data_IF_094596191321
#
_entry.id   IF_094596191321
#
_cell.length_a   1.000
_cell.length_b   1.000
_cell.length_c   1.000
_cell.angle_alpha   90.00
_cell.angle_beta   90.00
_cell.angle_gamma   90.00
#
_symmetry.space_group_name_H-M   'P 1'
#
loop_
_entity.id
_entity.type
_entity.pdbx_description
1 polymer ?
#
# COMPACT_ATOMS: atom_id res chain seq x y z
N UNK A 1 35.92 -19.87 -18.34
CA UNK A 1 35.45 -18.66 -17.78
C UNK A 1 34.30 -19.43 -17.59
N UNK A 2 33.37 -18.98 -16.18
CA UNK A 2 32.50 -19.48 -15.69
C UNK A 2 31.65 -18.24 -15.60
N UNK A 3 30.74 -18.21 -16.24
CA UNK A 3 29.92 -16.64 -16.34
C UNK A 3 28.93 -17.33 -14.85
N UNK A 4 29.01 -16.69 -13.93
CA UNK A 4 27.89 -16.94 -13.08
C UNK A 4 26.78 -15.83 -13.35
N UNK A 5 25.78 -16.44 -14.24
CA UNK A 5 24.31 -16.19 -13.97
C UNK A 5 23.74 -15.90 -12.27
N UNK A 6 23.95 -14.67 -11.99
CA UNK A 6 23.33 -14.04 -11.03
C UNK A 6 21.74 -14.34 -11.19
N UNK A 7 21.53 -15.45 -10.42
CA UNK A 7 20.13 -15.92 -9.99
C UNK A 7 19.76 -14.67 -9.63
N UNK A 8 18.31 -14.00 -10.47
CA UNK A 8 17.83 -13.33 -9.82
C UNK A 8 17.00 -13.80 -8.58
N UNK A 9 16.75 -13.03 -7.15
CA UNK A 9 16.05 -14.14 -6.36
C UNK A 9 14.75 -13.53 -6.53
N UNK A 10 14.31 -14.98 -6.76
CA UNK A 10 12.82 -14.80 -7.20
C UNK A 10 11.79 -15.36 -6.14
N UNK A 11 10.82 -14.32 -6.22
CA UNK A 11 9.34 -14.26 -4.84
C UNK A 11 8.54 -15.39 -5.20
N UNK A 12 8.62 -16.66 -4.36
CA UNK A 12 8.06 -17.64 -4.19
C UNK A 12 6.79 -17.63 -3.65
N UNK A 13 5.77 -16.55 -3.36
CA UNK A 13 5.01 -15.95 -3.61
C UNK A 13 4.26 -15.82 -5.08
N UNK A 14 3.14 -16.37 -5.53
CA UNK A 14 2.16 -16.07 -6.62
C UNK A 14 1.85 -15.04 -6.24
N UNK A 15 1.96 -13.45 -7.39
CA UNK A 15 1.29 -12.66 -6.88
C UNK A 15 1.21 -11.84 -5.96
N UNK A 16 2.47 -11.76 -5.48
CA UNK A 16 2.43 -10.96 -3.68
C UNK A 16 2.06 -9.84 -3.91
N UNK A 17 1.92 -8.99 -4.95
CA UNK A 17 1.46 -7.63 -4.85
C UNK A 17 -0.13 -7.72 -5.28
N UNK A 18 -0.43 -8.58 -5.59
CA UNK A 18 -1.76 -8.63 -6.12
C UNK A 18 -2.18 -7.98 -7.45
N UNK A 19 -1.39 -7.77 -8.17
CA UNK A 19 -1.77 -7.19 -9.48
C UNK A 19 -2.38 -7.87 -10.74
N UNK A 20 -2.58 -8.93 -10.20
CA UNK A 20 -3.36 -9.95 -11.00
C UNK A 20 -4.60 -10.51 -10.26
N UNK A 21 -5.86 -9.78 -11.39
CA UNK A 21 -6.85 -10.06 -10.35
C UNK A 21 -7.87 -10.27 -11.76
N UNK A 22 -9.27 -10.46 -11.48
CA UNK A 22 -10.50 -10.13 -12.21
C UNK A 22 -11.07 -8.72 -11.34
N UNK A 23 -11.17 -7.71 -11.60
CA UNK A 23 -12.06 -6.22 -11.44
C UNK A 23 -12.62 -6.02 -10.55
N UNK A 24 -13.01 -6.08 -8.75
CA UNK A 24 -13.83 -5.90 -8.31
C UNK A 24 -15.06 -5.04 -8.69
N UNK A 25 -16.07 -5.24 -7.66
CA UNK A 25 -17.70 -4.70 -8.12
C UNK A 25 -17.86 -4.04 -7.02
N UNK A 26 -17.27 -4.40 -6.01
CA UNK A 26 -17.61 -3.85 -4.69
C UNK A 26 -17.03 -4.85 -4.01
N UNK A 27 -17.03 -4.88 -2.65
CA UNK A 27 -16.32 -5.10 -1.62
C UNK A 27 -17.19 -6.65 -1.45
N UNK A 28 -16.31 -7.61 -0.98
CA UNK A 28 -16.92 -9.43 -1.01
C UNK A 28 -18.10 -9.56 -0.19
N UNK A 29 -18.97 -10.15 -0.66
CA UNK A 29 -20.22 -10.62 -0.12
C UNK A 29 -20.38 -12.22 -0.01
N UNK A 30 -19.40 -12.95 -1.32
CA UNK A 30 -19.30 -13.88 -1.07
C UNK A 30 -18.01 -14.41 -1.04
N UNK A 31 -17.85 -15.49 -0.95
CA UNK A 31 -16.00 -16.09 -1.04
C UNK A 31 -15.77 -16.02 -3.22
N UNK A 32 -16.98 -16.66 -3.43
CA UNK A 32 -16.60 -16.57 -4.64
C UNK A 32 -16.55 -15.19 -5.55
N UNK A 33 -16.14 -14.09 -4.56
CA UNK A 33 -16.37 -12.76 -5.01
C UNK A 33 -14.72 -11.92 -4.61
N UNK A 34 -14.32 -13.29 -4.21
CA UNK A 34 -12.37 -12.46 -4.10
C UNK A 34 -11.65 -13.34 -5.19
N UNK A 35 -11.23 -12.98 -5.85
CA UNK A 35 -10.12 -13.47 -7.23
C UNK A 35 -9.47 -12.65 -7.69
N UNK A 36 -8.63 -13.00 -6.75
CA UNK A 36 -7.27 -12.96 -6.62
C UNK A 36 -6.38 -13.89 -7.76
N UNK A 37 -5.66 -13.84 -8.43
CA UNK A 37 -4.60 -15.10 -9.34
C UNK A 37 -3.70 -15.52 -7.97
N UNK A 38 -3.96 -16.61 -8.27
CA UNK A 38 -2.90 -17.70 -6.68
C UNK A 38 -2.79 -17.34 -5.33
N UNK A 39 -4.17 -16.45 -4.84
CA UNK A 39 -4.44 -16.18 -3.55
C UNK A 39 -6.29 -16.86 -3.32
N UNK A 40 -6.17 -17.21 -1.85
CA UNK A 40 -7.79 -17.92 -1.64
C UNK A 40 -7.94 -17.14 -0.32
N UNK A 41 -9.10 -17.67 -0.28
CA UNK A 41 -9.80 -17.27 1.54
C UNK A 41 -9.13 -18.85 1.98
N UNK A 42 -9.06 -19.06 2.87
CA UNK A 42 -8.92 -21.01 3.36
C UNK A 42 -10.32 -21.10 4.35
N UNK A 43 -11.16 -20.29 4.84
CA UNK A 43 -12.09 -20.39 5.64
C UNK A 43 -13.63 -20.33 5.37
N UNK A 44 -13.41 -19.82 3.64
CA UNK A 44 -14.72 -19.59 3.15
C UNK A 44 -15.25 -18.23 3.49
N UNK A 45 -14.62 -17.02 4.27
CA UNK A 45 -14.89 -15.79 4.25
C UNK A 45 -14.65 -14.91 2.91
N UNK A 46 -14.60 -13.78 3.33
CA UNK A 46 -14.61 -12.71 2.30
C UNK A 46 -13.75 -11.93 2.01
N UNK A 47 -12.80 -11.83 2.34
CA UNK A 47 -11.29 -10.78 1.57
C UNK A 47 -12.03 -10.47 0.33
N UNK A 48 -11.44 -9.07 0.88
CA UNK A 48 -11.70 -7.83 -0.39
C UNK A 48 -10.23 -7.80 -1.23
N UNK A 49 -10.82 -7.64 -2.03
CA UNK A 49 -9.59 -7.19 -3.55
C UNK A 49 -9.72 -5.71 -3.93
N UNK A 50 -8.89 -4.97 -3.86
CA UNK A 50 -8.65 -3.22 -4.34
C UNK A 50 -8.06 -3.05 -5.68
N UNK A 51 -9.01 -2.50 -6.27
CA UNK A 51 -8.11 -2.27 -7.87
C UNK A 51 -8.36 -1.12 -8.23
N UNK A 52 -7.58 -0.40 -9.03
CA UNK A 52 -8.52 0.74 -9.69
C UNK A 52 -9.29 0.92 -10.91
N UNK A 53 -9.63 -0.33 -11.86
CA UNK A 53 -10.26 -0.60 -12.39
C UNK A 53 -11.54 -0.83 -11.68
N UNK A 54 -12.06 -0.97 -10.52
CA UNK A 54 -12.88 -0.07 -9.85
C UNK A 54 -13.94 0.45 -9.91
N UNK A 55 -14.97 1.36 -10.26
CA UNK A 55 -15.81 2.36 -10.26
C UNK A 55 -16.93 2.30 -9.06
N UNK A 56 -16.35 1.75 -7.85
CA UNK A 56 -17.22 1.24 -6.60
C UNK A 56 -16.37 1.40 -5.66
N UNK A 57 -16.99 0.75 -4.08
CA UNK A 57 -16.46 0.74 -2.92
C UNK A 57 -15.07 -0.06 -2.38
N UNK A 58 -14.62 -0.64 -4.05
CA UNK A 58 -12.87 -1.91 -4.06
C UNK A 58 -12.37 -1.06 -4.88
N UNK A 59 -12.39 0.60 -5.02
CA UNK A 59 -11.53 1.04 -6.44
C UNK A 59 -10.38 1.74 -5.13
N UNK A 60 -9.42 1.96 -5.72
CA UNK A 60 -7.74 2.86 -5.08
C UNK A 60 -7.90 4.02 -5.74
N UNK A 61 -7.26 4.79 -4.63
CA UNK A 61 -6.88 4.91 -3.29
C UNK A 61 -8.37 5.18 -2.32
N UNK A 62 -9.41 5.42 -2.72
CA UNK A 62 -10.84 5.15 -2.11
C UNK A 62 -11.25 4.11 -2.18
N UNK A 63 -11.78 3.80 -1.31
CA UNK A 63 -12.97 2.41 -0.74
C UNK A 63 -13.68 2.18 0.04
N UNK A 64 -14.13 0.89 0.43
CA UNK A 64 -15.37 1.38 2.02
C UNK A 64 -14.66 1.27 2.93
N UNK A 65 -13.63 1.07 3.52
CA UNK A 65 -12.78 0.81 4.09
C UNK A 65 -12.20 1.97 4.48
N UNK A 66 -11.53 2.99 3.69
CA UNK A 66 -11.12 3.95 3.92
C UNK A 66 -10.23 4.89 2.53
N UNK A 67 -9.38 5.03 3.06
CA UNK A 67 -8.50 5.47 1.92
C UNK A 67 -7.12 5.02 1.89
N UNK A 68 -6.35 4.16 0.69
CA UNK A 68 -5.17 3.74 1.15
C UNK A 68 -4.75 3.80 -0.45
N UNK A 69 -3.68 4.13 -0.31
CA UNK A 69 -3.03 3.75 -1.72
C UNK A 69 -2.29 2.31 -1.75
N UNK A 70 -1.49 1.74 -2.66
CA UNK A 70 -1.09 0.37 -2.85
C UNK A 70 0.49 0.55 -2.34
N UNK A 71 1.40 -0.27 -1.71
CA UNK A 71 2.51 0.00 -1.71
C UNK A 71 3.39 -0.78 -2.86
N UNK A 72 2.90 -1.54 -3.30
CA UNK A 72 3.63 -2.32 -4.75
C UNK A 72 2.56 -2.19 -5.50
N UNK A 73 2.91 -1.97 -7.15
CA UNK A 73 1.75 -2.11 -7.67
C UNK A 73 0.69 -1.11 -7.61
N UNK A 74 -0.68 -1.51 -8.47
CA UNK A 74 -1.83 -0.63 -8.14
C UNK A 74 -3.02 -0.97 -7.57
N UNK A 75 -2.69 -2.40 -6.70
CA UNK A 75 -3.82 -3.67 -6.03
C UNK A 75 -3.40 -3.66 -4.48
N UNK A 76 -4.14 -3.90 -4.10
CA UNK A 76 -3.90 -4.70 -2.68
C UNK A 76 -4.91 -5.12 -1.79
N UNK A 77 -5.26 -6.24 -0.95
CA UNK A 77 -6.29 -6.83 -0.33
C UNK A 77 -6.52 -6.09 1.13
N UNK A 78 -7.52 -6.18 1.46
CA UNK A 78 -8.24 -6.22 2.64
C UNK A 78 -8.94 -7.37 3.08
N UNK A 79 -8.69 -7.77 4.86
CA UNK A 79 -8.98 -8.78 5.76
C UNK A 79 -10.15 -7.64 7.04
N UNK A 80 -10.70 -8.89 7.81
CA UNK A 80 -10.80 -8.58 8.79
C UNK A 80 -10.31 -9.72 9.76
N UNK A 81 -9.10 -8.86 10.58
CA UNK A 81 -8.95 -9.63 11.93
C UNK A 81 -9.87 -9.82 12.69
N UNK A 82 -10.81 -9.23 13.19
CA UNK A 82 -11.94 -9.74 13.32
C UNK A 82 -13.04 -8.89 13.76
N UNK A 83 -14.29 -9.00 13.87
CA UNK A 83 -15.42 -8.54 13.38
C UNK A 83 -16.57 -9.91 14.28
N UNK A 84 -16.97 -9.59 15.43
CA UNK A 84 -17.34 -10.44 16.69
C UNK A 84 -16.80 -12.15 16.50
N UNK A 85 -17.37 -12.74 15.98
CA UNK A 85 -16.38 -14.12 15.64
C UNK A 85 -15.96 -14.44 14.43
N UNK A 86 -16.10 -13.26 13.48
CA UNK A 86 -15.99 -13.48 12.20
C UNK A 86 -14.58 -12.89 12.05
N UNK A 87 -13.71 -13.60 10.78
CA UNK A 87 -12.33 -13.27 10.87
C UNK A 87 -12.26 -13.75 9.19
N UNK A 88 -11.05 -13.39 8.49
CA UNK A 88 -10.42 -13.67 7.28
C UNK A 88 -8.66 -14.07 7.22
N UNK A 89 -9.06 -15.11 6.71
CA UNK A 89 -7.78 -15.62 6.51
C UNK A 89 -7.21 -16.09 4.98
N UNK A 90 -6.26 -15.31 4.69
CA UNK A 90 -5.36 -15.66 3.12
C UNK A 90 -4.70 -16.99 2.70
N UNK A 91 -4.28 -17.52 2.00
CA UNK A 91 -3.66 -18.58 1.58
C UNK A 91 -3.24 -18.57 0.13
N UNK A 92 -1.65 -18.98 0.20
CA UNK A 92 -1.40 -19.25 -1.63
C UNK A 92 -0.37 -19.80 -1.42
N UNK A 93 -0.60 -20.87 -3.01
CA UNK A 93 0.39 -22.16 -3.01
C UNK A 93 2.02 -21.54 -3.96
N UNK A 94 2.90 -21.73 -2.92
CA UNK A 94 4.27 -21.16 -3.37
C UNK A 94 4.47 -22.03 -4.89
N UNK A 95 5.26 -21.15 -5.27
CA UNK A 95 6.09 -21.76 -6.38
C UNK A 95 6.61 -23.37 -6.73
N UNK A 96 7.50 -23.15 -6.18
CA UNK A 96 7.66 -24.82 -5.11
C UNK A 96 8.23 -24.86 -3.84
N UNK A 97 8.05 -26.23 -3.27
CA UNK A 97 8.16 -26.46 -1.81
C UNK A 97 9.77 -25.97 -1.56
N UNK A 98 9.53 -25.47 -0.38
CA UNK A 98 10.89 -25.17 0.80
C UNK A 98 11.71 -26.63 1.27
N UNK A 99 13.27 -25.91 1.16
CA UNK A 99 14.33 -26.92 1.28
C UNK A 99 14.53 -26.56 2.62
N UNK A 100 14.12 -28.17 3.45
CA UNK A 100 15.01 -28.24 4.98
C UNK A 100 16.27 -27.88 5.43
N UNK A 101 16.15 -26.88 6.12
CA UNK A 101 17.29 -26.37 6.96
C UNK A 101 17.38 -24.81 6.06
N UNK A 102 17.16 -25.02 5.05
CA UNK A 102 17.45 -23.43 3.83
C UNK A 102 16.91 -22.25 4.75
N UNK A 103 17.65 -20.72 4.83
CA UNK A 103 16.92 -19.87 5.54
C UNK A 103 15.88 -18.90 4.06
N UNK A 104 14.71 -18.86 4.21
CA UNK A 104 14.08 -18.00 3.68
C UNK A 104 13.49 -16.40 4.31
N UNK A 105 13.73 -15.89 3.74
CA UNK A 105 13.60 -14.20 3.82
C UNK A 105 11.82 -14.26 3.75
N UNK A 106 11.14 -13.55 4.57
CA UNK A 106 9.62 -12.78 4.22
C UNK A 106 9.10 -12.07 4.70
N UNK A 107 8.64 -10.91 3.96
CA UNK A 107 8.22 -9.75 3.82
C UNK A 107 6.46 -9.27 3.46
N UNK A 108 6.23 -8.57 4.20
CA UNK A 108 4.36 -8.29 3.70
C UNK A 108 4.56 -6.89 4.49
N UNK A 109 3.88 -6.04 3.99
CA UNK A 109 2.90 -4.48 4.10
C UNK A 109 1.83 -4.56 4.82
N UNK A 110 1.28 -4.06 5.73
CA UNK A 110 0.38 -4.32 6.37
C UNK A 110 0.11 -2.31 6.82
N UNK A 111 -1.41 -2.18 6.75
CA UNK A 111 -2.35 -0.91 7.09
C UNK A 111 -3.26 -0.97 7.81
N UNK A 112 -3.55 -0.23 8.92
CA UNK A 112 -5.07 -0.35 9.34
C UNK A 112 -5.99 0.14 8.52
N UNK A 113 -7.14 -0.15 8.17
CA UNK A 113 -8.44 1.03 7.76
C UNK A 113 -8.70 2.15 8.58
N UNK A 114 -8.32 3.20 8.03
CA UNK A 114 -8.96 3.94 8.78
C UNK A 114 -10.30 4.56 8.87
N UNK A 115 -11.31 3.91 8.76
CA UNK A 115 -12.88 3.42 8.89
C UNK A 115 -13.21 2.60 9.89
N UNK A 116 -12.44 1.75 10.25
CA UNK A 116 -12.52 0.77 11.19
C UNK A 116 -12.80 1.43 12.91
N UNK A 117 -13.46 0.66 13.40
CA UNK A 117 -13.59 1.08 14.72
C UNK A 117 -13.03 0.98 15.73
N UNK A 118 -12.17 -0.55 15.27
CA UNK A 118 -11.36 -0.88 16.31
C UNK A 118 -9.72 -0.88 15.38
N UNK A 119 -8.88 -0.91 16.03
CA UNK A 119 -7.10 -0.73 15.42
C UNK A 119 -7.27 -2.54 15.74
N UNK A 120 -6.31 -3.26 14.93
CA UNK A 120 -6.09 -4.67 15.17
C UNK A 120 -4.46 -4.55 15.97
N UNK A 121 -4.26 -5.56 16.54
CA UNK A 121 -2.67 -5.45 17.18
C UNK A 121 -1.98 -6.63 16.90
N UNK A 122 -2.22 -7.39 16.72
CA UNK A 122 -1.39 -9.13 15.85
C UNK A 122 -1.92 -9.11 14.49
N UNK A 123 -1.06 -9.62 13.73
CA UNK A 123 -1.31 -10.49 12.75
C UNK A 123 -0.24 -11.77 12.67
N UNK A 124 -1.19 -12.73 11.95
CA UNK A 124 -0.15 -14.06 12.08
C UNK A 124 0.44 -14.49 10.87
N UNK A 125 1.80 -15.01 10.25
CA UNK A 125 1.99 -15.82 9.52
C UNK A 125 1.95 -17.68 9.31
N UNK A 126 1.63 -18.32 8.67
CA UNK A 126 2.20 -19.88 8.85
C UNK A 126 2.91 -20.39 7.66
N UNK A 127 3.65 -21.00 7.41
CA UNK A 127 4.09 -22.26 6.50
C UNK A 127 3.24 -23.70 6.98
N UNK A 128 2.92 -24.45 5.35
CA UNK A 128 2.51 -25.53 6.09
C UNK A 128 2.67 -26.42 4.62
N UNK A 129 3.09 -27.86 4.49
CA UNK A 129 3.08 -29.01 3.47
C UNK A 129 2.34 -29.21 3.21
N UNK A 130 0.92 -28.49 3.59
CA UNK A 130 -1.05 -28.94 3.52
C UNK A 130 -1.33 -28.21 3.41
N UNK A 131 -2.53 -28.08 2.89
CA UNK A 131 -3.86 -26.99 2.79
C UNK A 131 -4.58 -26.94 4.63
N UNK A 132 -4.33 -25.59 4.91
CA UNK A 132 -5.25 -25.54 6.35
C UNK A 132 -6.69 -25.23 6.13
N UNK A 133 -7.70 -25.78 6.99
CA UNK A 133 -8.90 -25.56 7.09
C UNK A 133 -10.15 -25.38 8.05
N UNK A 134 -10.89 -24.71 7.66
CA UNK A 134 -11.49 -23.83 8.41
C UNK A 134 -12.13 -24.63 10.20
N UNK A 135 -12.54 -25.80 9.77
CA UNK A 135 -12.81 -26.90 10.89
C UNK A 135 -11.39 -26.82 11.57
N UNK A 136 -10.55 -26.80 11.10
CA UNK A 136 -9.06 -26.58 12.19
C UNK A 136 -8.60 -25.41 12.58
N UNK A 137 -8.76 -24.33 12.06
CA UNK A 137 -8.84 -23.00 12.72
C UNK A 137 -9.30 -22.32 13.64
N UNK A 138 -10.58 -23.37 13.78
CA UNK A 138 -11.34 -23.17 14.95
C UNK A 138 -11.28 -23.93 15.89
N UNK A 139 -10.18 -25.17 16.27
CA UNK A 139 -9.93 -25.76 16.65
C UNK A 139 -8.41 -25.65 17.01
N UNK A 140 -7.50 -25.25 16.28
CA UNK A 140 -6.27 -25.08 16.96
C UNK A 140 -5.51 -24.11 16.59
N UNK A 141 -4.71 -23.34 17.26
CA UNK A 141 -3.60 -22.32 16.71
C UNK A 141 -2.56 -22.58 15.88
N UNK A 142 -2.82 -22.12 14.74
CA UNK A 142 -1.67 -22.14 13.70
C UNK A 142 -0.42 -21.14 13.22
N UNK A 143 -0.67 -20.20 14.46
CA UNK A 143 0.40 -18.88 13.73
C UNK A 143 1.66 -19.81 14.80
N UNK A 144 2.54 -19.86 13.47
CA UNK A 144 3.84 -19.76 13.43
C UNK A 144 4.61 -19.23 14.07
N UNK A 145 4.25 -17.54 13.82
CA UNK A 145 4.68 -16.22 13.52
C UNK A 145 4.08 -15.41 13.81
N UNK A 146 3.98 -14.65 15.25
CA UNK A 146 2.97 -13.86 15.44
C UNK A 146 4.02 -11.91 15.41
N UNK A 147 3.35 -11.15 15.10
CA UNK A 147 3.23 -9.98 14.42
C UNK A 147 2.61 -9.01 15.60
N UNK A 148 3.02 -7.82 15.82
CA UNK A 148 2.37 -6.76 16.70
C UNK A 148 2.34 -5.74 15.21
N UNK A 149 0.92 -5.15 15.36
CA UNK A 149 0.79 -3.88 14.10
C UNK A 149 0.54 -2.92 15.31
N UNK A 150 1.52 -1.81 14.94
CA UNK A 150 1.94 -0.71 15.22
C UNK A 150 0.74 0.01 14.78
N UNK A 151 0.06 0.70 15.76
CA UNK A 151 -0.94 1.63 16.09
C UNK A 151 -0.82 3.23 15.23
N UNK A 152 -1.46 3.36 14.42
CA UNK A 152 -1.31 4.95 14.16
C UNK A 152 -0.93 5.91 15.67
N UNK A 153 -0.74 7.04 15.54
CA UNK A 153 -0.13 8.25 15.56
C UNK A 153 -0.78 9.04 16.44
N UNK A 154 -1.68 9.28 14.29
CA UNK A 154 -2.37 10.40 14.33
C UNK A 154 -3.08 9.87 13.20
N UNK A 155 -3.90 10.76 13.04
CA UNK A 155 -5.18 10.87 11.93
C UNK A 155 -4.18 10.88 10.43
N UNK A 156 -3.32 10.90 10.15
CA UNK A 156 -1.82 10.42 9.02
C UNK A 156 -1.22 9.58 9.49
N UNK A 157 -1.11 8.66 10.12
CA UNK A 157 -0.17 7.81 10.71
C UNK A 157 -0.90 6.50 9.85
N UNK A 158 -2.15 6.29 8.98
CA UNK A 158 -2.54 4.99 8.65
C UNK A 158 -1.67 4.14 7.45
N UNK A 159 -0.07 4.39 7.29
CA UNK A 159 0.71 4.20 6.48
C UNK A 159 0.60 2.63 6.44
N UNK A 160 1.75 2.58 5.49
CA UNK A 160 2.08 1.01 5.77
C UNK A 160 3.41 0.38 6.13
N UNK A 161 2.66 -0.17 7.16
CA UNK A 161 3.86 -0.79 8.21
C UNK A 161 4.74 -2.20 7.22
N UNK A 162 5.74 -2.15 6.98
CA UNK A 162 6.71 -3.38 6.39
C UNK A 162 7.02 -4.49 7.23
N UNK A 163 7.09 -6.02 7.87
CA UNK A 163 7.24 -6.85 7.82
C UNK A 163 8.36 -7.57 7.62
N UNK A 164 9.53 -7.96 8.32
CA UNK A 164 10.44 -8.61 7.37
C UNK A 164 10.94 -9.26 8.85
N UNK A 165 11.27 -11.05 7.88
CA UNK A 165 11.71 -11.98 9.06
C UNK A 165 11.79 -12.69 8.77
N UNK A 166 13.16 -13.69 9.08
CA UNK A 166 13.63 -15.11 8.68
C UNK A 166 13.37 -15.99 9.19
N UNK A 167 12.81 -17.32 8.03
CA UNK A 167 12.34 -18.73 8.07
C UNK A 167 13.26 -19.41 8.12
N UNK A 168 13.65 -20.64 8.98
CA UNK A 168 14.05 -21.69 8.98
C UNK A 168 13.20 -22.63 8.49
N UNK A 169 13.49 -22.81 6.80
CA UNK A 169 12.21 -23.92 6.94
C UNK A 169 12.34 -25.82 7.37
N UNK A 170 11.13 -26.36 7.23
CA UNK A 170 11.49 -27.39 8.39
C UNK A 170 11.35 -28.63 6.72
N UNK A 171 10.80 -28.05 5.67
CA UNK A 171 11.25 -29.09 4.90
C UNK A 171 9.59 -29.25 4.05
N UNK A 172 9.52 -29.38 2.72
CA UNK A 172 8.42 -29.55 2.28
C UNK A 172 6.95 -28.50 2.53
N UNK A 173 6.90 -27.49 3.12
CA UNK A 173 6.26 -26.52 3.01
C UNK A 173 5.59 -25.82 1.66
N UNK A 174 4.55 -26.05 1.24
CA UNK A 174 4.08 -25.68 -0.33
C UNK A 174 2.97 -24.39 0.16
N UNK A 175 2.76 -24.13 1.17
CA UNK A 175 1.47 -22.91 1.17
C UNK A 175 1.86 -22.36 2.42
N UNK A 176 1.69 -20.95 1.93
CA UNK A 176 1.68 -19.33 2.76
C UNK A 176 0.66 -19.15 3.20
N UNK A 177 0.54 -18.89 4.65
CA UNK A 177 -0.95 -18.54 5.36
C UNK A 177 -0.77 -17.19 5.66
N UNK A 178 -1.68 -15.97 5.94
CA UNK A 178 -1.83 -14.86 6.84
C UNK A 178 -2.69 -14.70 6.89
N UNK A 179 -2.78 -14.24 7.97
CA UNK A 179 -4.30 -13.53 8.80
C UNK A 179 -4.21 -13.75 10.46
N UNK A 180 -4.94 -14.01 10.91
CA UNK A 180 -5.67 -14.38 12.49
C UNK A 180 -4.55 -15.62 12.92
N UNK A 181 -5.20 -16.80 11.42
CA UNK A 181 -4.83 -17.95 12.10
C UNK A 181 -5.42 -18.91 13.38
N UNK A 182 -5.96 -18.49 14.16
CA UNK A 182 -6.30 -18.96 15.52
C UNK A 182 -7.89 -18.68 16.02
N UNK A 183 -8.30 -19.02 16.79
CA UNK A 183 -9.56 -18.39 16.86
C UNK A 183 -9.49 -16.94 18.28
N UNK A 184 -9.50 -15.92 17.79
CA UNK A 184 -8.82 -15.14 18.55
C UNK A 184 -10.33 -14.21 19.89
N UNK A 185 -10.30 -15.31 20.11
CA UNK A 185 -11.84 -14.97 21.24
C UNK A 185 -11.25 -13.98 22.38
N UNK A 186 -9.89 -13.97 22.57
CA UNK A 186 -9.63 -13.20 23.70
C UNK A 186 -8.52 -11.98 23.03
N UNK A 187 -8.49 -11.44 22.00
CA UNK A 187 -7.93 -10.63 21.50
C UNK A 187 -8.24 -8.76 22.20
N UNK A 188 -7.08 -8.76 22.52
CA UNK A 188 -7.09 -6.93 23.18
C UNK A 188 -7.81 -5.81 22.40
N UNK A 189 -8.83 -4.98 21.84
CA UNK A 189 -9.31 -4.49 21.70
C UNK A 189 -9.02 -2.88 21.71
N UNK A 190 -8.66 -2.50 20.67
CA UNK A 190 -8.02 -1.04 21.43
C UNK A 190 -9.39 0.10 19.80
N UNK A 191 -9.84 0.41 20.74
CA UNK A 191 -10.43 1.72 20.19
C UNK A 191 -9.87 2.46 18.81
N UNK A 192 -10.18 2.71 17.74
CA UNK A 192 -9.35 3.41 16.80
C UNK A 192 -9.88 5.12 17.27
N UNK A 193 -9.66 6.09 17.77
CA UNK A 193 -9.68 7.62 17.86
C UNK A 193 -9.74 8.53 17.20
N UNK A 194 -9.07 7.96 15.96
CA UNK A 194 -8.61 8.91 15.02
C UNK A 194 -9.70 8.15 13.48
N UNK A 195 -10.65 7.60 13.53
CA UNK A 195 -11.87 7.31 12.91
C UNK A 195 -12.53 8.65 12.38
N UNK A 196 -12.67 8.49 10.93
CA UNK A 196 -13.52 9.72 10.38
C UNK A 196 -15.04 9.31 10.19
N UNK A 197 -14.84 8.31 9.09
CA UNK A 197 -16.51 7.83 8.89
C UNK A 197 -16.57 6.39 9.45
N UNK A 198 -18.20 6.84 9.98
CA UNK A 198 -19.26 5.67 10.52
C UNK A 198 -19.32 4.69 9.14
N UNK A 199 -18.42 3.47 8.88
CA UNK A 199 -18.92 2.39 8.61
C UNK A 199 -19.73 1.61 9.12
N UNK A 200 -20.62 1.37 9.02
CA UNK A 200 -21.23 0.22 9.51
C UNK A 200 -21.01 -0.79 9.32
N UNK A 201 -20.49 -1.63 7.94
CA UNK A 201 -19.60 -2.69 7.85
C UNK A 201 -18.28 -2.94 8.88
N UNK A 202 -17.65 -1.45 9.28
CA UNK A 202 -16.84 -1.83 10.73
C UNK A 202 -16.85 -1.37 11.75
N UNK A 203 -18.18 -1.58 11.62
CA UNK A 203 -18.53 -1.23 13.26
C UNK A 203 -18.10 -2.37 14.40
N UNK A 204 -17.18 -2.54 15.33
CA UNK A 204 -16.87 -3.95 16.35
C UNK A 204 -15.64 -4.37 15.59
N UNK A 205 -15.26 -3.85 14.50
CA UNK A 205 -14.55 -4.58 13.63
C UNK A 205 -12.76 -4.23 13.69
N UNK A 206 -11.81 -5.02 13.69
CA UNK A 206 -10.61 -4.75 13.15
C UNK A 206 -10.49 -5.23 11.82
N UNK A 207 -9.86 -3.97 11.10
CA UNK A 207 -10.06 -4.44 9.28
C UNK A 207 -8.33 -3.59 9.17
N UNK A 208 -7.74 -4.44 7.91
CA UNK A 208 -6.31 -4.30 7.58
C UNK A 208 -6.45 -4.70 6.16
N UNK A 209 -5.22 -3.59 5.27
CA UNK A 209 -4.61 -4.00 3.87
C UNK A 209 -3.63 -4.92 4.18
N UNK A 210 -3.47 -5.73 3.31
CA UNK A 210 -2.02 -6.52 3.35
C UNK A 210 -1.70 -6.07 1.98
N UNK A 211 -0.39 -5.73 1.62
CA UNK A 211 0.22 -5.84 0.38
C UNK A 211 1.57 -6.32 0.22
N UNK A 212 2.27 -6.40 -0.90
CA UNK A 212 4.01 -6.55 -0.99
C UNK A 212 3.81 -7.95 -0.48
N UNK A 213 3.59 -8.72 -0.75
CA UNK A 213 3.69 -10.28 0.24
C UNK A 213 5.22 -11.07 -0.98
N UNK A 214 6.53 -11.30 0.15
CA UNK A 214 7.39 -12.07 -0.73
C UNK A 214 7.63 -12.88 0.04
N UNK A 215 8.32 -14.10 -0.73
CA UNK A 215 9.31 -15.39 0.49
C UNK A 215 10.22 -15.31 -0.89
N UNK A 216 11.67 -15.47 -0.52
CA UNK A 216 13.19 -15.92 -1.14
C UNK A 216 13.67 -16.61 -0.44
N UNK A 217 14.71 -17.05 -0.66
CA UNK A 217 15.95 -18.00 -0.26
C UNK A 217 17.00 -17.02 -0.08
N UNK A 218 16.84 -16.15 -0.97
CA UNK A 218 18.25 -15.08 -1.04
C UNK A 218 17.60 -13.94 -0.04
N UNK A 219 18.70 -13.21 0.60
CA UNK A 219 19.19 -11.54 1.14
C UNK A 219 17.91 -11.07 0.22
N UNK A 220 16.33 -10.74 0.64
CA UNK A 220 15.65 -9.79 -0.20
C UNK A 220 16.50 -8.65 -0.22
N UNK A 221 17.63 -8.38 -1.37
CA UNK A 221 17.96 -6.75 -1.29
C UNK A 221 17.24 -5.90 -0.63
N UNK A 222 17.40 -5.34 0.36
CA UNK A 222 16.65 -4.28 0.94
C UNK A 222 15.99 -3.73 -0.21
N UNK A 223 14.77 -3.68 0.07
CA UNK A 223 13.58 -3.40 -1.13
C UNK A 223 14.10 -2.19 -1.61
N UNK A 224 14.63 -2.12 -2.87
CA UNK A 224 15.07 -0.65 -2.98
C UNK A 224 14.05 0.07 -2.50
N UNK A 225 14.44 1.03 -1.53
CA UNK A 225 13.69 2.15 -1.35
C UNK A 225 12.48 2.62 -2.29
N UNK A 226 11.26 2.32 -2.04
CA UNK A 226 10.54 1.85 -3.31
C UNK A 226 11.00 2.58 -4.17
N UNK A 227 11.41 1.79 -4.75
CA UNK A 227 12.29 2.18 -6.10
C UNK A 227 10.94 2.46 -7.31
N UNK A 228 10.92 3.61 -7.70
CA UNK A 228 10.18 4.34 -8.35
C UNK A 228 9.55 3.39 -10.02
N UNK A 229 9.52 2.69 -9.86
CA UNK A 229 8.73 1.84 -10.86
C UNK A 229 7.66 1.80 -11.17
N UNK A 230 6.96 2.52 -10.02
CA UNK A 230 5.75 3.65 -10.35
C UNK A 230 5.61 4.73 -11.60
N UNK A 231 7.21 4.92 -11.27
CA UNK A 231 7.39 6.18 -12.55
C UNK A 231 7.71 5.95 -13.67
N UNK A 232 7.76 4.26 -14.03
CA UNK A 232 7.90 4.04 -15.39
C UNK A 232 6.25 3.85 -16.00
N UNK A 233 5.12 3.37 -15.57
CA UNK A 233 3.94 2.89 -16.06
C UNK A 233 3.00 4.09 -15.88
N UNK A 234 3.38 5.61 -15.97
CA UNK A 234 2.46 6.78 -16.61
C UNK A 234 1.89 7.58 -15.59
N UNK A 235 1.76 6.69 -14.32
CA UNK A 235 0.87 7.09 -12.81
C UNK A 235 1.42 8.28 -12.25
N UNK A 236 0.62 9.52 -12.41
CA UNK A 236 1.59 10.42 -11.97
C UNK A 236 1.89 10.45 -10.29
N UNK A 237 3.05 11.24 -10.04
CA UNK A 237 3.58 11.19 -8.37
C UNK A 237 2.29 12.65 -7.64
N UNK A 238 1.85 12.25 -7.01
CA UNK A 238 1.78 13.82 -5.94
C UNK A 238 2.47 13.59 -4.52
N UNK A 239 2.89 14.94 -4.23
CA UNK A 239 3.61 15.86 -3.01
C UNK A 239 2.42 16.57 -2.42
N UNK A 240 1.56 15.98 -1.39
CA UNK A 240 0.49 15.92 -0.28
C UNK A 240 1.50 17.38 0.74
N UNK A 241 0.40 18.37 1.02
CA UNK A 241 0.44 19.31 1.79
C UNK A 241 -0.60 19.69 2.71
N UNK A 242 -0.36 19.85 3.83
CA UNK A 242 -0.95 20.55 5.07
C UNK A 242 -1.68 21.71 4.67
N UNK A 243 -2.86 22.22 5.07
CA UNK A 243 -3.84 22.99 4.83
C UNK A 243 -3.35 24.64 4.98
N UNK A 244 -3.09 25.58 4.44
CA UNK A 244 -2.84 26.41 3.62
C UNK A 244 -1.33 26.48 4.09
N UNK A 245 -0.27 25.50 3.74
CA UNK A 245 1.06 25.44 3.79
C UNK A 245 1.83 24.53 2.47
N UNK A 246 2.74 25.20 2.46
CA UNK A 246 3.99 24.79 1.52
C UNK A 246 4.99 24.16 1.30
N UNK A 247 5.53 23.84 2.43
CA UNK A 247 6.47 23.25 3.11
C UNK A 247 6.11 21.86 3.16
N UNK A 248 7.04 21.11 3.05
CA UNK A 248 7.40 19.31 2.80
C UNK A 248 7.84 19.08 3.79
N UNK A 249 7.04 17.68 4.27
CA UNK A 249 6.99 17.19 5.70
C UNK A 249 7.95 16.14 4.83
N UNK A 250 8.06 15.69 6.49
CA UNK A 250 9.40 14.32 6.09
C UNK A 250 9.38 13.59 5.26
N UNK A 251 8.06 12.98 5.10
CA UNK A 251 7.61 11.65 4.18
C UNK A 251 7.91 12.54 2.96
N UNK A 252 7.55 13.48 2.85
CA UNK A 252 7.18 14.07 0.80
C UNK A 252 8.86 14.18 1.02
N UNK A 253 9.71 14.60 2.00
CA UNK A 253 10.84 14.91 1.42
C UNK A 253 11.75 13.20 1.10
N UNK A 254 11.21 12.29 1.56
CA UNK A 254 11.81 11.00 1.77
C UNK A 254 11.48 10.26 0.29
N UNK A 255 10.08 11.21 -0.16
CA UNK A 255 9.69 10.72 -1.70
C UNK A 255 10.69 11.16 -2.58
N UNK A 256 10.69 12.70 -2.18
CA UNK A 256 11.78 13.31 -3.26
C UNK A 256 12.83 12.93 -3.74
N UNK A 257 13.07 12.97 -2.65
CA UNK A 257 14.91 11.63 -2.23
C UNK A 257 14.82 11.01 -3.29
N UNK A 258 14.03 10.05 -3.34
CA UNK A 258 13.84 9.11 -4.34
C UNK A 258 14.09 9.27 -5.07
N UNK A 259 12.94 10.10 -5.47
CA UNK A 259 12.88 10.47 -7.30
C UNK A 259 14.57 11.40 -7.69
N UNK A 260 14.63 11.97 -6.50
CA UNK A 260 15.74 12.74 -7.02
C UNK A 260 17.01 11.77 -7.70
N UNK A 261 17.59 10.68 -6.84
CA UNK A 261 18.48 9.35 -6.87
C UNK A 261 18.06 9.07 -8.32
N UNK A 262 16.71 9.10 -8.80
CA UNK A 262 16.30 8.28 -10.54
C UNK A 262 16.69 9.70 -11.13
N UNK A 263 16.34 10.74 -11.35
CA UNK A 263 16.30 11.73 -12.26
C UNK A 263 17.98 11.50 -12.73
N UNK A 264 18.57 11.28 -11.46
CA UNK A 264 20.11 12.01 -11.34
C UNK A 264 20.65 10.73 -12.69
N UNK A 265 20.60 9.95 -13.07
CA UNK A 265 20.64 8.77 -14.00
C UNK A 265 19.83 8.65 -15.20
N UNK A 266 18.96 9.51 -15.35
CA UNK A 266 17.94 9.92 -16.36
C UNK A 266 17.99 11.06 -17.22
N UNK A 267 17.52 11.54 -18.57
CA UNK A 267 17.17 12.75 -19.56
C UNK A 267 16.08 12.99 -19.22
N UNK A 268 15.09 12.96 -18.21
CA UNK A 268 13.97 13.40 -17.56
C UNK A 268 13.16 14.95 -17.62
N UNK A 269 12.60 15.67 -17.91
CA UNK A 269 12.37 16.84 -17.71
C UNK A 269 11.02 16.38 -16.99
N UNK A 270 10.42 17.20 -15.54
CA UNK A 270 9.41 17.01 -14.85
C UNK A 270 8.66 18.70 -15.12
N UNK A 271 7.46 18.40 -15.23
CA UNK A 271 6.18 19.42 -15.44
C UNK A 271 5.87 18.97 -13.60
N UNK A 272 5.76 20.23 -12.52
CA UNK A 272 5.00 19.98 -11.08
C UNK A 272 4.45 21.43 -11.26
N UNK A 273 2.67 20.41 -11.07
CA UNK A 273 1.34 21.37 -10.94
C UNK A 273 1.13 21.53 -9.44
N UNK A 274 0.93 22.38 -9.02
CA UNK A 274 0.41 22.96 -7.70
C UNK A 274 -1.03 22.83 -7.72
N UNK A 275 -1.71 22.76 -6.68
CA UNK A 275 -3.21 22.47 -6.35
C UNK A 275 -3.58 22.71 -5.39
N UNK A 276 -4.58 23.34 -5.10
CA UNK A 276 -5.22 23.44 -3.66
C UNK A 276 -6.55 22.98 -3.45
N UNK A 277 -7.22 22.88 -2.20
CA UNK A 277 -8.97 22.76 -1.35
C UNK A 277 -9.07 24.34 -2.55
N UNK A 278 -10.55 24.30 -2.29
CA UNK A 278 -11.15 25.61 -2.48
C UNK A 278 -11.69 26.09 -1.58
N UNK A 279 -10.91 26.50 -0.59
CA UNK A 279 -10.95 27.52 0.77
C UNK A 279 -10.06 28.35 0.52
N UNK A 280 -10.73 30.05 0.69
CA UNK A 280 -9.98 31.07 0.12
C UNK A 280 -9.98 31.64 -1.26
N UNK A 281 -9.78 32.63 -1.62
CA UNK A 281 -10.10 33.43 -3.24
C UNK A 281 -9.09 32.74 -3.94
N UNK A 282 -9.77 32.57 -5.66
CA UNK A 282 -8.92 32.01 -6.42
C UNK A 282 -7.25 32.31 -6.82
N UNK A 283 -7.27 33.60 -6.58
CA UNK A 283 -5.94 34.47 -6.55
C UNK A 283 -5.14 33.70 -5.68
N UNK A 284 -5.62 33.84 -4.27
CA UNK A 284 -4.75 33.13 -3.33
C UNK A 284 -4.44 31.72 -3.72
N UNK A 285 -5.94 30.97 -3.94
CA UNK A 285 -5.51 29.59 -3.78
C UNK A 285 -4.30 29.78 -5.42
N UNK A 286 -3.99 29.99 -6.32
CA UNK A 286 -3.11 30.27 -7.18
C UNK A 286 -1.63 30.31 -6.93
N UNK A 287 -1.51 31.69 -6.14
CA UNK A 287 -0.40 31.78 -5.61
C UNK A 287 0.36 30.80 -4.82
N UNK A 288 -0.60 29.87 -3.68
CA UNK A 288 -0.40 29.27 -3.05
C UNK A 288 0.00 27.58 -3.17
N UNK A 289 -0.55 27.13 -4.79
CA UNK A 289 -0.33 26.22 -5.78
C UNK A 289 0.88 26.64 -6.06
N UNK A 290 1.10 27.67 -6.35
CA UNK A 290 2.43 27.65 -7.47
C UNK A 290 3.39 27.50 -6.30
N UNK A 291 3.18 28.25 -5.16
CA UNK A 291 4.25 27.97 -4.12
C UNK A 291 4.77 26.29 -3.87
N UNK A 292 3.59 25.66 -3.93
CA UNK A 292 4.19 24.28 -3.58
C UNK A 292 4.82 23.48 -4.56
N UNK A 293 4.52 23.77 -5.63
CA UNK A 293 4.84 23.23 -6.70
C UNK A 293 6.70 24.16 -6.91
N UNK A 294 6.73 25.14 -6.68
CA UNK A 294 8.13 25.38 -6.39
C UNK A 294 9.27 24.75 -5.33
N UNK A 295 7.98 24.68 -4.38
CA UNK A 295 8.93 23.65 -3.25
C UNK A 295 8.99 22.50 -3.24
N UNK A 296 8.72 21.75 -4.07
CA UNK A 296 9.08 20.82 -4.93
C UNK A 296 10.41 20.98 -5.78
N UNK A 297 10.09 21.90 -6.87
CA UNK A 297 11.45 22.03 -7.32
C UNK A 297 12.45 22.69 -6.82
N UNK A 298 12.45 23.20 -5.80
CA UNK A 298 13.48 23.51 -5.31
C UNK A 298 13.94 22.73 -4.39
N UNK A 299 13.71 21.83 -4.11
CA UNK A 299 13.95 20.65 -3.51
C UNK A 299 14.84 20.02 -4.35
N UNK A 300 14.11 19.44 -5.04
CA UNK A 300 14.56 18.62 -6.21
C UNK A 300 16.33 19.20 -7.09
N UNK A 301 16.21 20.67 -7.21
CA UNK A 301 17.72 21.11 -7.49
C UNK A 301 18.18 21.39 -6.59
N UNK A 302 17.79 20.93 -4.87
CA UNK A 302 18.89 21.17 -4.10
C UNK A 302 20.03 19.94 -4.35
N UNK A 303 18.98 19.01 -4.27
CA UNK A 303 19.34 17.44 -4.64
C UNK A 303 20.08 17.12 -5.60
N UNK A 304 20.53 17.79 -6.97
CA UNK A 304 21.07 17.80 -7.86
C UNK A 304 20.61 17.95 -9.02
N UNK A 305 19.01 17.97 -8.87
CA UNK A 305 18.38 18.19 -10.47
C UNK A 305 18.26 19.05 -10.86
N UNK A 306 19.19 19.42 -12.50
CA UNK A 306 19.27 20.46 -13.19
C UNK A 306 17.39 21.34 -13.23
N UNK A 307 17.88 22.76 -12.55
CA UNK A 307 16.36 23.44 -12.59
C UNK A 307 16.25 24.08 -14.23
N UNK A 308 16.74 23.69 -15.65
CA UNK A 308 15.97 23.39 -16.74
C UNK A 308 15.10 22.62 -16.88
N UNK A 309 15.52 21.50 -16.32
CA UNK A 309 14.51 19.89 -16.22
C UNK A 309 13.32 20.09 -15.70
N UNK A 310 13.23 21.61 -14.87
CA UNK A 310 12.06 21.68 -14.08
C UNK A 310 10.86 22.98 -14.36
N UNK A 311 9.95 22.51 -14.55
CA UNK A 311 8.77 23.32 -15.07
C UNK A 311 7.69 23.41 -13.96
N UNK A 312 7.33 24.49 -13.51
CA UNK A 312 6.52 24.48 -12.03
C UNK A 312 5.54 25.62 -12.94
N UNK A 313 4.03 25.33 -12.51
CA UNK A 313 2.61 25.99 -12.62
C UNK A 313 1.94 25.34 -11.76
N UNK A 314 0.85 26.59 -11.74
CA UNK A 314 -0.09 26.42 -10.75
C UNK A 314 -1.43 25.87 -11.26
N UNK A 315 -2.80 25.09 -10.63
CA UNK A 315 -4.18 25.35 -11.53
C UNK A 315 -4.94 25.62 -10.21
N UNK A 316 -3.94 25.74 -8.71
CA UNK A 316 -4.67 26.57 -7.75
C UNK A 316 -6.26 25.73 -7.13
N UNK A 317 -7.48 26.20 -7.14
CA UNK A 317 -8.62 25.17 -6.76
C UNK A 317 -9.16 24.73 -7.68
N UNK A 318 -8.66 25.26 -9.29
CA UNK A 318 -9.91 25.35 -10.61
C UNK A 318 -9.26 23.38 -10.93
N UNK A 319 -10.54 22.89 -11.59
CA UNK A 319 -10.58 21.43 -11.83
C UNK A 319 -10.02 20.56 -10.61
N UNK A 320 -10.92 20.58 -9.38
CA UNK A 320 -10.05 19.80 -8.60
C UNK A 320 -10.18 18.13 -8.61
N UNK A 321 -9.48 17.13 -8.17
CA UNK A 321 -9.79 15.98 -8.58
C UNK A 321 -10.34 15.04 -7.95
N UNK A 322 -10.72 15.96 -6.59
CA UNK A 322 -11.90 15.68 -5.32
C UNK A 322 -12.97 16.67 -5.26
N UNK A 323 -13.88 16.21 -5.09
CA UNK A 323 -14.81 16.91 -4.34
C UNK A 323 -14.74 17.67 -3.24
N UNK A 324 -14.71 18.95 -3.17
CA UNK A 324 -14.36 19.88 -1.93
C UNK A 324 -14.99 19.95 -0.98
N UNK A 325 -16.38 18.85 -0.40
CA UNK A 325 -17.29 18.73 0.47
C UNK A 325 -16.98 18.19 1.90
N UNK A 326 -15.42 17.71 1.97
CA UNK A 326 -15.14 17.06 3.33
C UNK A 326 -13.59 17.87 3.40
N UNK A 327 -13.06 17.56 4.85
CA UNK A 327 -11.69 18.08 4.59
C UNK A 327 -10.37 17.15 4.29
N UNK A 328 -10.95 15.84 4.26
CA UNK A 328 -9.96 14.89 3.68
C UNK A 328 -9.94 14.76 1.88
N UNK A 329 -11.34 15.05 1.39
CA UNK A 329 -11.46 15.66 0.10
C UNK A 329 -10.76 16.79 -0.28
N UNK A 330 -10.54 17.33 0.43
CA UNK A 330 -9.53 18.74 0.41
C UNK A 330 -8.22 18.43 0.48
N UNK A 331 -8.08 17.73 1.64
CA UNK A 331 -6.88 17.07 1.84
C UNK A 331 -5.85 16.87 0.51
N UNK A 332 -6.46 15.54 -0.07
CA UNK A 332 -6.11 15.17 -1.46
C UNK A 332 -5.98 16.11 -2.31
N UNK A 333 -7.16 17.18 -2.52
CA UNK A 333 -6.36 18.66 -2.98
C UNK A 333 -5.21 19.04 -2.90
N UNK A 334 -5.03 19.15 -2.21
CA UNK A 334 -3.35 20.39 -1.52
C UNK A 334 -2.00 19.26 -1.95
N UNK A 335 -1.99 19.31 -3.16
CA UNK A 335 -0.58 18.58 -3.61
C UNK A 335 -0.16 19.24 -4.27
N UNK A 336 1.42 18.89 -5.22
CA UNK A 336 2.15 18.83 -6.49
C UNK A 336 1.90 17.91 -6.81
N UNK A 337 1.47 17.70 -7.98
CA UNK A 337 1.60 16.42 -9.25
C UNK A 337 2.45 17.03 -9.86
N UNK A 338 3.54 15.44 -9.96
CA UNK A 338 4.50 15.39 -10.46
C UNK A 338 4.43 14.93 -12.12
N UNK A 339 4.64 15.18 -13.53
CA UNK A 339 4.46 14.70 -14.46
C UNK A 339 5.38 14.24 -15.63
N UNK A 340 5.80 13.62 -15.68
CA UNK A 340 7.22 13.08 -16.92
C UNK A 340 7.22 13.47 -18.44
N UNK A 341 8.22 13.97 -18.77
CA UNK A 341 8.08 14.33 -20.35
C UNK A 341 9.32 14.31 -20.58
N UNK A 342 9.33 13.75 -21.68
CA UNK A 342 11.00 13.90 -22.81
C UNK A 342 11.06 15.13 -23.29
N UNK A 343 12.46 15.91 -23.63
CA UNK A 343 12.25 17.09 -24.26
C UNK A 343 11.97 16.28 -25.81
N UNK A 344 11.27 17.10 -26.68
CA UNK A 344 11.49 16.48 -27.87
C UNK A 344 12.81 17.56 -28.89
N UNK A 345 13.47 16.98 -29.34
CA UNK A 345 14.34 16.98 -30.04
C UNK A 345 14.55 18.58 -31.57
N UNK A 346 13.13 18.81 -31.18
CA UNK A 346 12.23 20.18 -31.88
C UNK A 346 11.60 21.40 -31.13
N UNK A 347 12.61 21.94 -30.13
CA UNK A 347 12.51 23.33 -29.97
C UNK A 347 14.12 24.11 -29.99
#
# INVERSE_FOLDING_TARGET
MVVALSAQSQNLIVNGSFENGSCPRSFSERPADFKVDGWYSIDGSTPDYYDPCSNADASVPKNWAGIQYPIDGNAFVGIYLKKGLYQENLGTQLKEPLQEGEVYKIQFSISHACNAELLGTEISVALSPFTLRLDHLKKYDYRQHVFKIQEPRNYDDFDWRTITFDYTAKGGEKYFYIGPLCNMSNEKRVPNIYRVYEEPQLNSANYVFIDNVLLSSEDLNPTPEPTFSILLNDDPLYIFFEFDRYDLSNTELDKLDSLSDYLLDQDLHLLITGATDSLGSKEYNHDLGLQRAEAVANYLSFTGVALDRLKTISKGESTPEYANHTDEYRSLNRNALIEFYTKSLSD
#
